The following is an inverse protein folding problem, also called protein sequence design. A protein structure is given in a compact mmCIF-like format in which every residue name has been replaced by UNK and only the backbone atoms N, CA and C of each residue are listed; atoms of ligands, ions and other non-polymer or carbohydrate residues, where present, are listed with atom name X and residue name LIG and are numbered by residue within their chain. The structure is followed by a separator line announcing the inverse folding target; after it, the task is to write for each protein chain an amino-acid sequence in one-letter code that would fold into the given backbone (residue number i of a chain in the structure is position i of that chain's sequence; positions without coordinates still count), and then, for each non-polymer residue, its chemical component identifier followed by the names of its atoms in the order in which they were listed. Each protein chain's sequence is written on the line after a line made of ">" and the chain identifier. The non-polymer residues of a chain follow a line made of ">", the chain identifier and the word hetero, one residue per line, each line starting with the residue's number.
data_IF_704002521688
#
_entry.id   IF_704002521688
#
_cell.length_a   1.000
_cell.length_b   1.000
_cell.length_c   1.000
_cell.angle_alpha   90.00
_cell.angle_beta   90.00
_cell.angle_gamma   90.00
#
_symmetry.space_group_name_H-M   'P 1'
#
loop_
_entity.id
_entity.type
_entity.pdbx_description
1 polymer ?
#
# COMPACT_ATOMS: atom_id res chain seq x y z
N UNK A 1 7.30 -16.84 -9.68
CA UNK A 1 7.77 -17.34 -10.55
C UNK A 1 7.89 -16.07 -11.32
N UNK A 2 9.40 -16.36 -12.42
CA UNK A 2 10.05 -15.21 -12.89
C UNK A 2 8.98 -14.47 -14.14
N UNK A 3 7.77 -15.77 -14.46
CA UNK A 3 7.07 -14.93 -16.02
C UNK A 3 5.84 -14.03 -15.31
N UNK A 4 5.70 -14.10 -14.04
CA UNK A 4 4.12 -13.19 -13.93
C UNK A 4 3.85 -11.30 -14.03
N UNK A 5 3.14 -10.96 -15.00
CA UNK A 5 3.49 -9.69 -15.12
C UNK A 5 3.17 -9.27 -13.14
N UNK A 6 3.40 -7.85 -13.71
CA UNK A 6 3.60 -6.98 -12.56
C UNK A 6 1.95 -6.80 -12.39
N UNK A 7 1.19 -7.01 -10.94
CA UNK A 7 -0.21 -6.44 -10.86
C UNK A 7 -0.50 -5.44 -10.95
N UNK A 8 0.21 -4.49 -10.36
CA UNK A 8 0.11 -3.06 -10.44
C UNK A 8 0.04 -2.36 -11.83
N UNK A 9 0.70 -2.88 -12.57
CA UNK A 9 1.08 -2.47 -13.93
C UNK A 9 -0.20 -2.91 -14.87
N UNK A 10 -0.72 -3.92 -14.78
CA UNK A 10 -2.06 -4.99 -15.52
C UNK A 10 -3.05 -3.99 -14.74
N UNK A 11 -2.99 -3.88 -13.79
CA UNK A 11 -4.52 -3.37 -13.15
C UNK A 11 -4.71 -1.57 -13.50
N UNK A 12 -3.30 -1.25 -13.49
CA UNK A 12 -2.82 0.07 -14.36
C UNK A 12 -3.64 0.03 -15.69
N UNK A 13 -3.55 -0.22 -16.18
CA UNK A 13 -3.93 -0.70 -17.62
C UNK A 13 -5.36 -0.66 -17.75
N UNK A 14 -5.94 -2.13 -16.91
CA UNK A 14 -7.38 -2.53 -16.28
C UNK A 14 -8.36 -0.73 -16.52
N UNK A 15 -7.39 -0.17 -15.48
CA UNK A 15 -8.20 0.88 -14.67
C UNK A 15 -8.33 1.77 -15.67
N UNK A 16 -7.85 1.96 -16.59
CA UNK A 16 -7.68 2.60 -18.16
C UNK A 16 -8.74 2.43 -19.09
N UNK A 17 -8.81 0.94 -19.14
CA UNK A 17 -9.66 0.71 -20.24
C UNK A 17 -11.32 0.37 -19.70
N UNK A 18 -11.15 0.22 -18.73
CA UNK A 18 -12.49 -0.17 -18.17
C UNK A 18 -13.24 0.99 -17.26
N UNK A 19 -14.36 1.31 -18.33
CA UNK A 19 -14.92 2.31 -17.76
C UNK A 19 -15.93 2.41 -16.87
N UNK A 20 -16.55 3.40 -15.96
CA UNK A 20 -16.92 3.70 -14.47
C UNK A 20 -17.76 1.77 -13.85
N UNK A 21 -17.93 0.74 -14.78
CA UNK A 21 -19.42 0.40 -14.23
C UNK A 21 -18.65 -0.89 -14.08
N UNK A 22 -17.28 -1.31 -14.26
CA UNK A 22 -16.37 -2.75 -14.08
C UNK A 22 -15.77 -2.79 -13.09
N UNK A 23 -15.37 -3.76 -12.74
CA UNK A 23 -14.35 -4.16 -12.57
C UNK A 23 -13.78 -3.54 -10.95
N UNK A 24 -12.88 -5.00 -10.32
CA UNK A 24 -13.06 -4.65 -8.49
C UNK A 24 -11.41 -3.87 -8.48
N UNK A 25 -11.38 -2.74 -8.33
CA UNK A 25 -10.52 -2.01 -7.79
C UNK A 25 -9.63 -1.86 -6.81
N UNK A 26 -9.48 -3.21 -6.30
CA UNK A 26 -8.96 -3.89 -5.17
C UNK A 26 -7.82 -4.79 -5.47
N UNK A 27 -6.76 -3.96 -4.81
CA UNK A 27 -4.90 -4.77 -5.17
C UNK A 27 -4.24 -4.99 -3.62
N UNK A 28 -4.28 -6.24 -3.70
CA UNK A 28 -3.47 -6.46 -2.17
C UNK A 28 -1.94 -6.27 -2.56
N UNK A 29 -1.58 -5.12 -1.82
CA UNK A 29 0.08 -5.28 -1.95
C UNK A 29 1.18 -5.73 -0.72
N UNK A 30 2.00 -6.56 -0.85
CA UNK A 30 2.83 -7.00 0.00
C UNK A 30 3.27 -6.03 0.64
N UNK A 31 3.35 -5.90 2.11
CA UNK A 31 4.17 -4.79 3.16
C UNK A 31 5.39 -5.16 3.15
N UNK A 32 6.34 -6.35 3.07
CA UNK A 32 7.11 -6.59 3.05
C UNK A 32 8.60 -6.28 2.51
N UNK A 33 8.33 -6.04 1.17
CA UNK A 33 9.85 -6.38 0.05
C UNK A 33 9.37 -5.06 -0.66
N UNK A 34 8.36 -4.48 -0.29
CA UNK A 34 8.10 -2.91 -0.76
C UNK A 34 8.45 -1.48 0.31
N UNK A 35 9.31 -1.17 -0.16
CA UNK A 35 9.34 0.27 0.91
C UNK A 35 8.01 1.20 0.59
N UNK A 36 7.88 2.28 1.80
CA UNK A 36 6.48 2.71 1.70
C UNK A 36 6.77 3.77 1.08
N UNK A 37 7.26 4.40 0.57
CA UNK A 37 7.69 5.76 -0.33
C UNK A 37 7.18 4.92 -2.11
N UNK A 38 7.68 3.58 -2.30
CA UNK A 38 6.99 3.45 -3.70
C UNK A 38 5.67 3.00 -3.42
N UNK A 39 5.60 2.16 -2.09
CA UNK A 39 3.57 1.93 -2.28
C UNK A 39 2.80 3.55 -2.35
N UNK A 40 3.46 4.54 -1.54
CA UNK A 40 2.84 5.61 -1.81
C UNK A 40 2.38 5.91 -2.92
N UNK A 41 3.65 5.84 -3.54
CA UNK A 41 3.52 6.04 -5.20
C UNK A 41 2.65 5.32 -6.07
N UNK A 42 2.60 3.91 -5.95
CA UNK A 42 2.03 3.02 -6.45
C UNK A 42 0.38 3.75 -6.65
N UNK A 43 0.22 3.69 -5.23
CA UNK A 43 -1.37 3.67 -4.58
C UNK A 43 -1.72 4.90 -5.22
N UNK A 44 -0.67 5.92 -5.24
CA UNK A 44 -1.12 7.42 -5.48
C UNK A 44 -1.66 7.35 -7.39
N UNK A 45 -0.71 6.89 -8.20
CA UNK A 45 -0.74 6.83 -9.14
C UNK A 45 -1.86 5.70 -9.86
N UNK A 46 -2.51 4.84 -8.81
CA UNK A 46 -3.85 3.99 -9.76
C UNK A 46 -4.71 4.55 -8.86
N UNK A 47 -4.46 5.65 -7.80
CA UNK A 47 -5.81 6.76 -7.77
C UNK A 47 -6.15 8.00 -8.57
N UNK A 48 -5.06 8.55 -9.16
CA UNK A 48 -5.13 9.14 -11.06
C UNK A 48 -6.05 8.40 -11.42
N UNK A 49 -5.08 7.16 -11.82
CA UNK A 49 -5.81 6.51 -13.10
C UNK A 49 -7.07 6.09 -13.22
N UNK A 50 -7.79 5.77 -11.99
CA UNK A 50 -8.80 5.42 -11.90
C UNK A 50 -10.18 6.38 -11.16
N UNK A 51 -9.51 7.60 -11.17
CA UNK A 51 -10.62 8.97 -10.89
C UNK A 51 -10.59 9.09 -9.13
N UNK A 52 -9.95 8.44 -8.15
CA UNK A 52 -10.52 8.16 -7.16
C UNK A 52 -11.31 6.94 -6.48
N UNK A 53 -11.30 6.02 -7.06
CA UNK A 53 -11.90 4.72 -7.10
C UNK A 53 -11.73 3.70 -6.55
N UNK A 54 -9.82 3.78 -6.77
CA UNK A 54 -8.95 2.72 -6.49
C UNK A 54 -8.81 2.56 -4.63
N UNK A 55 -8.69 1.21 -4.47
CA UNK A 55 -8.53 1.00 -2.89
C UNK A 55 -7.87 0.11 -2.45
N UNK A 56 -6.09 0.62 -1.86
CA UNK A 56 -5.55 -0.07 -1.77
C UNK A 56 -5.62 -1.44 -0.19
N UNK A 57 -5.08 -2.60 -1.01
CA UNK A 57 -5.58 -3.55 0.30
C UNK A 57 -4.16 -3.78 0.52
N UNK A 58 -3.85 -3.92 1.88
CA UNK A 58 -2.55 -4.26 2.56
C UNK A 58 -2.39 -5.65 2.97
N UNK A 59 -1.59 -6.61 2.53
CA UNK A 59 -1.74 -8.03 2.69
C UNK A 59 -0.09 -8.42 3.49
N UNK A 60 -0.33 -9.53 4.67
CA UNK A 60 1.02 -10.08 4.60
C UNK A 60 0.99 -10.95 4.11
N UNK A 61 2.68 -11.53 3.83
CA UNK A 61 2.65 -12.94 2.83
C UNK A 61 2.28 -13.64 3.74
N UNK A 62 2.59 -14.82 3.08
CA UNK A 62 2.86 -16.09 4.47
C UNK A 62 4.47 -16.54 4.79
N UNK A 63 4.59 -17.25 5.37
CA UNK A 63 5.90 -17.31 6.28
C UNK A 63 7.13 -18.07 5.24
N UNK A 64 6.72 -18.69 4.65
CA UNK A 64 7.69 -19.44 3.56
C UNK A 64 7.90 -18.81 2.69
N UNK A 65 6.69 -17.65 1.94
CA UNK A 65 7.32 -16.77 0.83
C UNK A 65 8.10 -15.93 1.65
N UNK A 66 8.25 -15.14 2.95
CA UNK A 66 8.59 -14.28 3.47
C UNK A 66 10.50 -14.40 3.68
N UNK A 67 10.44 -15.72 4.11
CA UNK A 67 11.62 -16.61 4.74
C UNK A 67 12.50 -16.72 3.46
N UNK A 68 12.03 -17.78 3.06
CA UNK A 68 12.73 -18.67 2.10
C UNK A 68 12.66 -17.72 0.71
N UNK A 69 11.43 -17.18 0.24
CA UNK A 69 12.42 -15.95 -1.01
C UNK A 69 12.68 -14.88 -0.69
N UNK A 70 11.85 -14.06 -0.08
CA UNK A 70 13.06 -12.72 -0.03
C UNK A 70 13.74 -12.53 1.39
N UNK A 71 13.99 -13.72 1.95
CA UNK A 71 14.87 -13.37 3.48
C UNK A 71 14.35 -12.56 4.27
N UNK A 72 13.37 -12.41 4.52
CA UNK A 72 12.20 -11.64 5.35
C UNK A 72 12.57 -12.01 6.43
N UNK A 73 12.78 -11.96 8.00
CA UNK A 73 12.05 -12.33 9.34
C UNK A 73 11.12 -12.38 9.32
N UNK A 74 9.88 -13.82 9.59
CA UNK A 74 8.86 -13.93 9.97
C UNK A 74 8.20 -13.47 11.53
N UNK A 75 8.73 -13.14 12.62
CA UNK A 75 9.44 -13.06 14.10
C UNK A 75 7.98 -12.11 14.39
N UNK A 76 7.37 -11.02 13.57
CA UNK A 76 6.12 -10.04 13.87
C UNK A 76 6.16 -9.68 12.93
N UNK A 77 5.29 -9.90 11.92
CA UNK A 77 4.40 -9.64 10.89
C UNK A 77 3.63 -8.26 10.94
N UNK A 78 2.63 -8.69 12.16
CA UNK A 78 1.84 -7.71 12.22
C UNK A 78 2.28 -6.46 12.67
N UNK A 79 3.40 -6.62 14.02
CA UNK A 79 3.65 -5.20 14.16
C UNK A 79 4.73 -4.52 13.31
N UNK A 80 4.99 -5.04 11.97
CA UNK A 80 6.00 -4.88 11.06
C UNK A 80 5.30 -4.02 10.11
N UNK A 81 3.97 -4.60 9.29
CA UNK A 81 2.58 -4.15 8.61
C UNK A 81 2.21 -2.37 9.77
N UNK A 82 1.97 -2.20 10.72
CA UNK A 82 1.77 -2.10 11.77
C UNK A 82 2.70 -0.44 11.45
N UNK A 83 4.02 -0.93 11.66
CA UNK A 83 5.28 0.14 11.57
C UNK A 83 5.45 0.35 10.17
N UNK A 84 4.84 0.07 8.91
CA UNK A 84 4.67 0.25 7.50
C UNK A 84 3.76 1.35 7.78
N UNK A 85 2.39 1.08 8.14
CA UNK A 85 1.31 1.75 8.11
C UNK A 85 1.61 3.33 8.34
N UNK A 86 2.55 3.34 9.76
CA UNK A 86 3.53 4.36 10.30
C UNK A 86 3.62 5.35 9.36
N UNK A 87 4.50 4.29 8.47
CA UNK A 87 5.08 5.67 7.24
C UNK A 87 4.05 5.63 6.27
N UNK A 88 3.54 4.84 5.81
CA UNK A 88 2.69 4.71 4.67
C UNK A 88 1.38 5.52 4.91
N UNK A 89 0.47 5.56 5.42
CA UNK A 89 -0.80 6.76 5.76
C UNK A 89 -0.37 8.20 5.97
N UNK A 90 0.95 8.85 6.27
CA UNK A 90 1.18 10.11 6.32
C UNK A 90 1.64 10.49 4.86
N UNK A 91 2.35 9.51 4.32
CA UNK A 91 2.84 9.97 2.90
C UNK A 91 1.35 9.86 2.14
N UNK A 92 0.24 8.98 1.98
CA UNK A 92 -0.48 9.21 1.32
C UNK A 92 -2.08 10.37 1.31
N UNK A 93 -1.60 11.15 3.07
CA UNK A 93 -2.01 11.85 3.29
C UNK A 93 -1.41 13.03 2.77
N UNK A 94 -0.73 13.73 1.97
CA UNK A 94 0.53 14.55 2.08
C UNK A 94 1.33 15.01 2.81
N UNK A 95 1.60 14.53 4.02
CA UNK A 95 2.63 14.85 4.68
C UNK A 95 2.86 14.08 4.89
N UNK A 96 4.84 14.37 5.48
CA UNK A 96 5.98 13.94 6.28
C UNK A 96 5.63 12.56 6.74
N UNK A 97 6.69 11.38 6.74
CA UNK A 97 6.14 10.05 7.14
C UNK A 97 7.72 10.39 8.11
N UNK A 98 7.50 10.41 9.48
CA UNK A 98 8.82 10.21 10.59
C UNK A 98 8.33 9.30 11.31
N UNK A 99 8.89 8.45 11.45
CA UNK A 99 8.49 7.02 12.37
C UNK A 99 9.54 5.98 12.10
N UNK A 100 10.07 6.12 13.86
CA UNK A 100 10.94 5.42 14.05
C UNK A 100 10.19 3.87 14.53
N UNK A 101 10.15 2.87 13.78
CA UNK A 101 10.07 1.65 14.28
C UNK A 101 10.95 0.35 14.64
N UNK A 102 10.84 -0.47 15.27
CA UNK A 102 11.69 -1.74 15.63
C UNK A 102 11.98 -2.26 14.42
N UNK A 103 10.87 -2.72 13.28
CA UNK A 103 11.69 -3.42 12.51
C UNK A 103 11.23 -2.88 11.19
N UNK A 104 10.61 -1.29 10.91
CA UNK A 104 10.34 -0.30 10.19
C UNK A 104 10.72 0.64 10.30
N UNK A 105 11.75 1.66 10.06
CA UNK A 105 11.90 2.77 9.92
C UNK A 105 11.77 3.60 8.78
N UNK A 106 10.68 4.80 9.09
CA UNK A 106 10.11 5.35 8.08
C UNK A 106 10.54 7.04 8.20
N UNK A 107 10.91 7.66 7.43
CA UNK A 107 11.35 8.65 7.21
C UNK A 107 11.76 9.24 5.76
N UNK A 108 10.71 10.27 5.01
CA UNK A 108 10.63 10.77 4.40
C UNK A 108 9.43 11.68 3.52
N UNK A 109 9.11 12.81 2.61
CA UNK A 109 8.23 13.01 2.32
C UNK A 109 7.79 12.50 0.79
N UNK A 110 6.74 12.38 0.50
CA UNK A 110 6.07 12.12 -0.90
C UNK A 110 4.96 12.97 -1.30
N UNK A 111 5.42 14.12 -2.29
CA UNK A 111 4.23 15.09 -2.87
C UNK A 111 3.99 14.60 -4.18
N UNK A 112 2.47 13.85 -4.14
CA UNK A 112 2.06 13.87 -5.27
C UNK A 112 1.65 15.27 -6.65
N UNK A 113 2.16 14.40 -8.15
CA UNK A 113 2.20 15.25 -8.35
C UNK A 113 0.90 16.53 -8.33
N UNK A 114 -0.62 15.79 -8.22
CA UNK A 114 -2.21 16.17 -8.28
C UNK A 114 -2.56 15.80 -7.05
N UNK A 115 -3.14 17.36 -6.79
CA UNK A 115 -4.52 17.15 -5.42
C UNK A 115 -5.49 16.17 -6.06
N UNK A 116 -5.75 14.86 -5.22
CA UNK A 116 -6.38 13.95 -5.57
C UNK A 116 -7.54 14.27 -4.28
N UNK A 117 -9.06 14.15 -4.98
CA UNK A 117 -10.32 14.38 -4.38
C UNK A 117 -9.76 13.32 -2.59
N UNK A 118 -9.72 13.87 -1.34
CA UNK A 118 -9.72 12.74 -0.37
C UNK A 118 -10.88 12.14 -0.09
N UNK A 119 -11.39 10.80 -0.33
CA UNK A 119 -11.60 10.01 0.52
C UNK A 119 -11.23 9.06 1.36
N UNK A 120 -10.46 9.03 2.08
CA UNK A 120 -10.27 7.80 2.85
C UNK A 120 -11.20 7.76 4.04
N UNK A 121 -11.19 6.15 4.13
CA UNK A 121 -12.50 5.75 5.01
C UNK A 121 -11.64 5.37 6.03
N UNK A 122 -10.09 5.48 6.61
CA UNK A 122 -9.73 5.33 7.99
C UNK A 122 -10.67 5.39 9.57
N UNK A 123 -11.56 6.04 9.10
CA UNK A 123 -12.19 6.14 10.60
C UNK A 123 -12.71 4.81 11.43
N UNK A 124 -12.91 3.95 10.40
CA UNK A 124 -13.68 2.64 11.22
C UNK A 124 -12.80 1.53 12.12
N UNK A 125 -11.72 1.65 10.88
CA UNK A 125 -10.69 0.56 11.75
C UNK A 125 -9.73 0.68 12.98
N UNK A 126 -9.17 1.84 13.20
CA UNK A 126 -8.49 2.26 14.41
C UNK A 126 -9.37 1.96 15.47
N UNK A 127 -11.03 1.98 15.17
CA UNK A 127 -11.85 1.67 16.59
C UNK A 127 -12.22 0.76 17.23
N UNK A 128 -12.00 -0.59 16.38
CA UNK A 128 -12.13 -1.95 16.70
C UNK A 128 -11.12 -2.88 16.86
N UNK A 129 -9.91 -2.35 16.85
CA UNK A 129 -8.14 -2.93 17.67
C UNK A 129 -8.26 -2.64 19.21
N UNK A 130 -8.89 -1.63 19.49
CA UNK A 130 -8.58 -1.15 20.97
C UNK A 130 -10.31 -1.19 21.75
N UNK A 131 -10.70 -2.56 21.34
CA UNK A 131 -12.40 -2.49 21.72
C UNK A 131 -12.25 -3.93 22.09
#
# INVERSE_FOLDING_TARGET
>A
MPWQADVLTVLAVELREVGRDRGSNRCAADSESVPYVVGAARALTLSLISGGRFILKLGMTHRMVSEGMWGIPWDKPVRRLSEYLDGLLPLLNGKAANATGETVTTRGKYVSPTRLRRRYTSQRWARRCCG
#
